data_IF_234041394415
#
_entry.id   IF_234041394415
#
_cell.length_a   1.000
_cell.length_b   1.000
_cell.length_c   1.000
_cell.angle_alpha   90.00
_cell.angle_beta   90.00
_cell.angle_gamma   90.00
#
_symmetry.space_group_name_H-M   'P 1'
#
loop_
_entity.id
_entity.type
_entity.pdbx_description
1 polymer ?
#
# COMPACT_ATOMS: atom_id res chain seq x y z
N UNK A 1 15.23 -27.98 -2.60
CA UNK A 1 14.20 -26.97 -3.18
C UNK A 1 13.12 -26.49 -1.57
N UNK A 2 12.63 -27.06 -0.80
CA UNK A 2 11.57 -26.78 0.05
C UNK A 2 12.25 -25.62 0.45
N UNK A 3 13.39 -26.25 1.34
CA UNK A 3 13.72 -25.33 2.71
C UNK A 3 14.78 -24.19 1.90
N UNK A 4 15.08 -24.08 0.63
CA UNK A 4 15.70 -22.87 0.43
C UNK A 4 14.63 -21.50 0.15
N UNK A 5 13.37 -21.90 -0.41
CA UNK A 5 12.11 -21.32 -0.60
C UNK A 5 11.40 -20.60 0.44
N UNK A 6 11.49 -21.88 1.80
CA UNK A 6 11.05 -21.14 3.42
C UNK A 6 12.11 -20.38 3.75
N UNK A 7 13.32 -20.13 3.23
CA UNK A 7 14.53 -19.24 3.74
C UNK A 7 14.49 -18.15 2.91
N UNK A 8 14.06 -18.44 1.91
CA UNK A 8 13.88 -17.21 1.03
C UNK A 8 12.46 -16.54 0.68
N UNK A 9 11.42 -16.86 1.30
CA UNK A 9 10.33 -16.74 1.86
C UNK A 9 10.33 -16.20 3.36
N UNK A 10 11.03 -15.81 4.07
CA UNK A 10 11.04 -15.61 5.61
C UNK A 10 10.41 -16.51 6.29
N UNK A 11 9.92 -17.55 6.03
CA UNK A 11 8.55 -17.97 6.90
C UNK A 11 8.75 -18.40 8.15
N UNK A 12 10.32 -18.08 8.57
CA UNK A 12 10.41 -18.66 9.92
C UNK A 12 10.64 -17.01 10.78
N UNK A 13 10.33 -15.82 9.81
CA UNK A 13 10.55 -14.29 10.42
C UNK A 13 9.47 -14.43 11.48
N UNK A 14 9.95 -13.74 12.67
CA UNK A 14 9.09 -13.52 13.93
C UNK A 14 7.51 -12.98 13.00
N UNK A 15 6.63 -13.09 14.19
CA UNK A 15 5.22 -12.42 13.57
C UNK A 15 5.24 -11.05 13.59
N UNK A 16 6.04 -10.49 14.75
CA UNK A 16 5.97 -9.02 14.39
C UNK A 16 7.45 -7.96 12.94
N UNK A 17 8.54 -9.08 12.88
CA UNK A 17 9.09 -8.67 11.75
C UNK A 17 8.14 -8.69 10.02
N UNK A 18 7.44 -9.91 10.32
CA UNK A 18 6.18 -10.23 8.73
C UNK A 18 5.44 -9.22 8.95
N UNK A 19 4.33 -9.06 9.82
CA UNK A 19 3.91 -8.02 10.34
C UNK A 19 4.61 -6.39 9.83
N UNK A 20 5.16 -6.29 10.02
CA UNK A 20 5.87 -4.85 9.83
C UNK A 20 6.67 -4.76 8.31
N UNK A 21 6.93 -5.66 8.09
CA UNK A 21 7.02 -5.74 6.65
C UNK A 21 6.01 -5.26 6.01
N UNK A 22 4.58 -6.03 6.09
CA UNK A 22 3.44 -6.14 5.30
C UNK A 22 2.55 -4.77 5.51
N UNK A 23 2.88 -4.44 6.67
CA UNK A 23 2.69 -2.64 6.34
C UNK A 23 2.92 -1.64 5.85
N UNK A 24 4.86 -1.72 5.84
CA UNK A 24 5.58 -1.45 5.08
C UNK A 24 4.71 -1.51 3.31
N UNK A 25 4.39 -2.03 3.11
CA UNK A 25 3.56 -3.05 1.74
C UNK A 25 2.69 -2.21 1.62
N UNK A 26 1.69 -2.03 2.45
CA UNK A 26 0.52 -1.89 2.23
C UNK A 26 0.99 0.09 2.13
N UNK A 27 2.02 0.45 3.08
CA UNK A 27 2.22 1.95 2.54
C UNK A 27 2.91 2.11 1.29
N UNK A 28 3.53 1.42 0.77
CA UNK A 28 3.68 1.68 -0.51
C UNK A 28 2.85 1.17 -1.88
N UNK A 29 2.31 0.14 -1.43
CA UNK A 29 1.27 0.09 -2.40
C UNK A 29 -0.14 1.25 -2.70
N UNK A 30 0.00 1.69 -0.85
CA UNK A 30 -1.38 2.73 -1.52
C UNK A 30 -0.53 4.14 -1.59
N UNK A 31 0.93 4.71 -1.57
CA UNK A 31 1.78 5.51 -1.43
C UNK A 31 1.36 6.64 -2.83
N UNK A 32 1.53 7.36 -2.90
CA UNK A 32 1.26 8.53 -4.58
C UNK A 32 2.01 8.11 -5.81
N UNK A 33 3.10 7.01 -5.57
CA UNK A 33 4.42 6.48 -6.44
C UNK A 33 3.68 5.72 -7.74
N UNK A 34 2.64 5.97 -8.16
CA UNK A 34 1.66 4.92 -9.28
C UNK A 34 3.05 3.91 -10.12
N UNK A 35 2.66 2.80 -10.18
CA UNK A 35 3.60 2.26 -11.05
C UNK A 35 5.24 1.77 -11.10
N UNK A 36 5.35 2.35 -9.67
CA UNK A 36 6.75 1.88 -8.91
C UNK A 36 6.96 1.53 -7.58
N UNK A 37 5.63 0.71 -6.92
CA UNK A 37 5.35 0.21 -5.86
C UNK A 37 6.28 -1.01 -5.47
N UNK A 38 6.12 -1.69 -6.36
CA UNK A 38 6.90 -3.38 -6.53
C UNK A 38 8.45 -2.99 -6.64
N UNK A 39 9.45 -2.30 -7.45
CA UNK A 39 10.54 -1.73 -7.64
C UNK A 39 11.01 -1.24 -6.27
N UNK A 40 10.31 -0.27 -5.41
CA UNK A 40 10.38 0.62 -4.42
C UNK A 40 10.02 -0.32 -2.89
N UNK A 41 9.39 -1.44 -2.95
CA UNK A 41 9.08 -2.06 -2.18
C UNK A 41 10.17 -3.48 -1.78
N UNK A 42 10.58 -3.64 -3.09
CA UNK A 42 11.65 -4.68 -3.22
C UNK A 42 13.08 -3.67 -2.60
N UNK A 43 13.31 -2.78 -3.34
CA UNK A 43 14.14 -2.28 -2.69
C UNK A 43 14.49 -2.19 -1.15
N UNK A 44 13.36 -1.37 -1.07
CA UNK A 44 13.06 -1.24 0.77
C UNK A 44 13.07 -2.83 1.14
N UNK A 45 12.55 -3.96 0.92
CA UNK A 45 12.98 -5.54 1.67
C UNK A 45 14.29 -5.55 1.46
N UNK A 46 15.07 -5.39 0.57
CA UNK A 46 16.71 -5.59 0.18
C UNK A 46 17.64 -4.76 1.85
N UNK A 47 16.74 -3.43 2.01
CA UNK A 47 17.86 -2.90 2.38
C UNK A 47 17.65 -2.95 3.85
N UNK A 48 16.33 -3.10 4.37
CA UNK A 48 15.80 -3.10 5.46
C UNK A 48 15.90 -4.90 6.10
N UNK A 49 16.04 -5.87 5.33
CA UNK A 49 16.21 -7.22 5.14
C UNK A 49 14.95 -7.62 5.89
N UNK A 50 13.81 -6.62 5.07
CA UNK A 50 12.43 -7.41 5.52
C UNK A 50 12.25 -9.00 4.51
N UNK A 51 11.01 -9.49 5.46
CA UNK A 51 10.54 -10.56 4.67
C UNK A 51 9.91 -9.74 3.29
N UNK A 52 10.23 -10.74 2.23
CA UNK A 52 10.09 -9.85 0.64
C UNK A 52 8.60 -10.55 0.10
N UNK A 53 8.24 -11.42 0.78
CA UNK A 53 6.99 -12.17 0.62
C UNK A 53 6.07 -11.28 0.99
N UNK A 54 5.91 -11.06 2.48
CA UNK A 54 5.15 -10.15 3.33
C UNK A 54 4.53 -8.55 3.15
N UNK A 55 6.01 -8.20 2.30
CA UNK A 55 5.99 -6.47 2.19
C UNK A 55 5.48 -6.74 0.29
N UNK A 56 5.34 -7.89 -0.72
CA UNK A 56 4.91 -7.88 -1.40
C UNK A 56 3.57 -8.02 -1.42
N UNK A 57 3.12 -9.19 -0.99
CA UNK A 57 1.79 -9.09 -0.23
C UNK A 57 0.91 -7.98 0.00
N UNK A 58 1.68 -7.17 0.71
CA UNK A 58 1.09 -5.76 1.34
C UNK A 58 0.81 -4.89 0.20
N UNK A 59 2.03 -4.56 -1.06
CA UNK A 59 2.10 -3.59 -1.90
C UNK A 59 1.34 -4.49 -2.65
N UNK A 60 0.90 -5.32 -3.22
CA UNK A 60 -0.47 -5.88 -3.75
C UNK A 60 -2.12 -6.10 -3.74
N UNK A 61 -2.12 -5.95 -2.64
CA UNK A 61 -3.07 -5.16 -1.76
C UNK A 61 -4.31 -4.01 -2.77
N UNK A 62 -3.12 -3.20 -3.64
CA UNK A 62 -3.26 -2.56 -4.45
C UNK A 62 -4.42 -2.69 -5.48
N UNK A 63 -5.30 -3.65 -5.26
CA UNK A 63 -5.82 -4.15 -6.56
C UNK A 63 -6.40 -2.97 -7.43
N UNK A 64 -7.19 -2.87 -8.89
CA UNK A 64 -7.75 -1.72 -9.39
C UNK A 64 -8.60 -1.49 -8.62
N UNK A 65 -10.13 -2.52 -8.55
CA UNK A 65 -11.07 -2.14 -7.93
C UNK A 65 -11.17 -1.07 -6.56
N UNK A 66 -9.85 -1.40 -5.81
CA UNK A 66 -9.32 -0.39 -4.49
C UNK A 66 -8.92 0.86 -4.97
N UNK A 67 -8.44 0.77 -5.99
CA UNK A 67 -7.06 2.06 -6.09
C UNK A 67 -8.03 3.05 -6.59
N UNK A 68 -9.04 3.20 -7.29
CA UNK A 68 -9.72 4.48 -7.81
C UNK A 68 -10.63 4.93 -6.18
N UNK A 69 -11.56 4.10 -6.00
CA UNK A 69 -12.04 4.88 -4.70
C UNK A 69 -11.44 5.29 -3.80
N UNK A 70 -10.05 5.06 -3.12
CA UNK A 70 -9.06 4.85 -2.72
C UNK A 70 -8.47 6.21 -2.94
N UNK A 71 -8.09 6.58 -4.28
CA UNK A 71 -7.08 7.74 -4.50
C UNK A 71 -8.15 8.95 -4.73
N UNK A 72 -9.23 8.93 -5.01
CA UNK A 72 -10.68 9.62 -5.12
C UNK A 72 -10.49 10.39 -3.86
N UNK A 73 -10.82 9.34 -2.79
CA UNK A 73 -11.06 9.57 -1.32
C UNK A 73 -9.82 10.19 -0.48
N UNK A 74 -8.76 9.75 -0.91
CA UNK A 74 -7.03 10.47 -0.50
C UNK A 74 -7.42 12.05 -1.61
N UNK A 75 -7.66 11.68 -2.58
CA UNK A 75 -7.44 13.62 -2.84
C UNK A 75 -8.35 13.95 -2.44
N UNK A 76 -9.64 14.14 -2.13
CA UNK A 76 -10.78 14.44 -1.15
C UNK A 76 -10.22 14.66 -0.27
N UNK A 77 -9.45 14.19 0.97
CA UNK A 77 -8.71 14.15 2.02
C UNK A 77 -7.69 15.72 1.71
N UNK A 78 -6.96 15.31 0.97
CA UNK A 78 -5.96 16.71 0.97
C UNK A 78 -6.67 17.76 -0.02
N UNK A 79 -7.36 17.60 -0.49
CA UNK A 79 -8.63 19.01 -0.68
C UNK A 79 -8.60 19.08 0.60
N UNK A 80 -9.52 19.16 1.37
CA UNK A 80 -9.83 19.18 2.61
C UNK A 80 -8.80 19.85 3.62
N UNK A 81 -7.61 19.06 3.59
CA UNK A 81 -6.23 19.55 4.44
C UNK A 81 -5.82 21.10 3.74
N UNK A 82 -5.91 21.30 1.82
CA UNK A 82 -5.34 22.19 1.74
C UNK A 82 -6.46 23.37 1.65
N UNK A 83 -7.68 23.42 1.76
CA UNK A 83 -8.63 24.40 1.18
C UNK A 83 -9.11 24.56 -0.12
N UNK A 84 -8.81 23.15 -0.92
CA UNK A 84 -8.90 23.47 -2.45
C UNK A 84 -10.12 22.38 -2.84
N UNK A 85 -10.72 22.33 -3.75
CA UNK A 85 -11.98 21.91 -4.31
C UNK A 85 -12.47 21.85 -5.83
N UNK A 86 -12.43 20.67 -6.39
CA UNK A 86 -12.74 20.84 -8.08
C UNK A 86 -14.46 19.98 -7.62
N UNK A 87 -14.60 20.19 -8.80
CA UNK A 87 -15.78 19.12 -9.43
C UNK A 87 -16.03 18.13 -9.21
N UNK A 88 -16.48 17.08 -8.65
CA UNK A 88 -16.43 15.94 -8.18
C UNK A 88 -16.20 14.44 -9.49
N UNK A 89 -16.97 15.23 -10.49
CA UNK A 89 -17.17 14.70 -11.87
C UNK A 89 -15.68 14.47 -12.65
N UNK A 90 -15.27 15.94 -12.56
CA UNK A 90 -13.58 16.82 -12.85
C UNK A 90 -12.86 15.53 -12.45
N UNK A 91 -12.77 15.19 -10.95
CA UNK A 91 -11.78 14.22 -10.15
C UNK A 91 -11.83 12.69 -11.00
N UNK A 92 -13.50 12.55 -11.56
CA UNK A 92 -13.59 11.04 -11.75
C UNK A 92 -13.11 11.02 -13.39
N UNK A 93 -13.45 12.50 -13.84
CA UNK A 93 -12.67 11.99 -15.25
C UNK A 93 -11.34 11.62 -15.75
N UNK A 94 -10.51 12.59 -14.84
CA UNK A 94 -9.03 12.52 -14.78
C UNK A 94 -8.47 11.16 -14.13
N UNK A 95 -8.92 10.50 -13.18
CA UNK A 95 -8.82 9.04 -12.74
C UNK A 95 -8.74 7.95 -13.94
N UNK A 96 -10.40 8.29 -14.45
CA UNK A 96 -10.87 7.62 -15.27
C UNK A 96 -9.71 7.39 -16.74
N UNK A 97 -9.01 8.82 -16.90
CA UNK A 97 -8.36 8.24 -18.17
C UNK A 97 -6.84 8.13 -17.42
N UNK A 98 -6.69 7.10 -15.80
CA UNK A 98 -5.16 6.91 -15.70
C UNK A 98 -5.70 5.65 -15.86
N UNK A 99 -6.63 4.96 -15.30
CA UNK A 99 -7.34 3.77 -16.20
C UNK A 99 -7.37 3.56 -17.60
N UNK A 100 -7.89 3.93 -18.17
CA UNK A 100 -7.91 3.37 -19.49
C UNK A 100 -6.37 3.91 -20.05
N UNK A 101 -5.38 5.45 -20.31
CA UNK A 101 -4.20 4.93 -20.48
C UNK A 101 -3.17 4.69 -20.05
N UNK A 102 -3.33 4.47 -18.31
CA UNK A 102 -2.28 4.28 -17.58
C UNK A 102 -1.99 5.08 -16.53
N UNK A 103 -1.66 4.90 -15.31
CA UNK A 103 -0.83 5.78 -14.24
C UNK A 103 0.12 6.21 -14.29
N UNK A 104 1.17 5.77 -15.60
CA UNK A 104 2.74 5.67 -15.41
C UNK A 104 2.59 6.76 -16.78
N UNK A 105 1.48 7.32 -17.21
CA UNK A 105 1.55 7.74 -18.49
C UNK A 105 1.85 9.49 -17.91
N UNK A 106 2.42 10.02 -18.71
CA UNK A 106 2.80 11.69 -18.62
C UNK A 106 1.18 12.50 -18.97
N UNK A 107 0.23 12.00 -19.55
CA UNK A 107 -0.98 12.78 -19.46
C UNK A 107 -1.80 12.47 -18.52
N UNK A 108 -1.77 11.58 -18.05
CA UNK A 108 -2.28 11.28 -16.39
C UNK A 108 -1.90 12.73 -15.34
N UNK A 109 -0.49 12.36 -15.44
CA UNK A 109 0.31 13.82 -14.56
C UNK A 109 -0.20 14.39 -14.97
N UNK A 110 -0.22 15.37 -16.23
CA UNK A 110 -0.09 16.48 -16.78
C UNK A 110 -1.68 16.95 -16.59
N UNK A 111 -2.87 16.15 -16.32
CA UNK A 111 -3.79 16.73 -16.41
C UNK A 111 -4.36 16.76 -14.89
N UNK A 112 -3.52 15.84 -13.65
CA UNK A 112 -3.54 16.08 -12.58
C UNK A 112 -2.63 17.27 -12.33
N UNK A 113 -1.39 18.29 -12.51
CA UNK A 113 -0.92 19.21 -12.54
C UNK A 113 -1.55 20.31 -13.00
N UNK A 114 -1.97 20.62 -14.12
CA UNK A 114 -3.16 21.30 -14.52
C UNK A 114 -4.09 21.78 -14.36
N UNK A 115 -4.48 21.26 -13.16
CA UNK A 115 -5.38 21.14 -12.03
C UNK A 115 -4.75 22.43 -11.03
N UNK A 116 -3.51 23.13 -11.16
CA UNK A 116 -3.35 23.83 -9.62
C UNK A 116 -2.99 23.00 -8.41
N UNK A 117 -3.64 23.17 -7.92
CA UNK A 117 -3.02 22.41 -6.32
C UNK A 117 -3.76 21.27 -6.38
N UNK A 118 -4.08 20.51 -7.27
CA UNK A 118 -5.06 19.25 -7.25
C UNK A 118 -3.68 17.62 -6.92
N UNK A 119 -2.62 18.28 -7.67
CA UNK A 119 -1.25 17.48 -7.45
C UNK A 119 -1.08 17.43 -5.95
N UNK A 120 -1.03 18.31 -5.56
CA UNK A 120 -0.17 17.90 -3.65
C UNK A 120 -1.70 17.55 -3.06
N UNK A 121 -2.94 18.36 -3.21
CA UNK A 121 -3.90 17.12 -2.79
C UNK A 121 -3.58 16.06 -2.30
N UNK A 122 -3.46 15.36 -3.90
CA UNK A 122 -3.94 14.16 -4.38
C UNK A 122 -2.35 13.44 -2.91
N UNK A 123 -0.90 14.08 -3.35
CA UNK A 123 0.03 13.67 -2.70
C UNK A 123 -0.35 13.56 -1.04
N UNK A 124 -0.33 14.77 -0.24
CA UNK A 124 -0.72 14.85 1.02
C UNK A 124 -2.01 14.08 1.59
N UNK A 125 -3.09 13.73 0.72
CA UNK A 125 -3.90 12.65 0.77
C UNK A 125 -3.71 11.69 0.46
N UNK A 126 -3.38 10.91 -0.46
CA UNK A 126 -2.67 9.38 -0.70
C UNK A 126 -1.57 9.17 0.54
N UNK A 127 -0.30 10.15 1.17
CA UNK A 127 0.57 9.86 1.87
C UNK A 127 -0.16 9.82 3.30
N UNK A 128 -1.57 10.88 3.61
CA UNK A 128 -1.89 10.37 5.22
C UNK A 128 -2.35 9.41 5.59
N UNK A 129 -3.35 8.97 4.09
CA UNK A 129 -4.27 8.06 4.72
C UNK A 129 -3.31 6.51 3.83
N UNK A 130 -2.33 6.17 3.50
CA UNK A 130 -1.28 5.34 3.36
C UNK A 130 -0.61 4.94 4.49
N UNK A 131 -0.59 6.12 5.13
CA UNK A 131 0.01 6.17 6.43
C UNK A 131 -1.04 5.52 7.83
N UNK A 132 -2.18 5.80 7.62
CA UNK A 132 -3.28 5.48 8.62
C UNK A 132 -3.07 3.95 8.08
N UNK A 133 -3.74 3.77 6.67
CA UNK A 133 -3.58 2.24 6.75
C UNK A 133 -2.69 1.43 6.77
N UNK A 134 -1.33 2.03 6.89
CA UNK A 134 -0.37 0.68 7.27
C UNK A 134 -0.01 0.48 8.46
N UNK A 135 -0.59 1.62 9.40
CA UNK A 135 -0.58 1.70 10.90
C UNK A 135 -1.68 0.85 11.50
N UNK A 136 -3.01 0.64 10.81
CA UNK A 136 -4.25 -0.09 11.23
C UNK A 136 -3.29 -1.69 10.75
N UNK A 137 -2.87 -1.76 8.92
CA UNK A 137 -2.24 -2.99 9.16
C UNK A 137 -1.19 -4.41 9.63
N UNK A 138 -0.24 -3.03 10.21
CA UNK A 138 0.63 -3.99 11.48
C UNK A 138 -0.13 -4.93 12.25
N UNK A 139 -1.11 -4.09 13.46
CA UNK A 139 -1.66 -4.70 14.40
C UNK A 139 -2.88 -5.92 13.70
N UNK A 140 -3.34 -5.54 12.73
CA UNK A 140 -4.40 -6.96 11.97
C UNK A 140 -3.61 -8.00 11.73
N UNK A 141 -2.60 -8.02 10.53
CA UNK A 141 -1.56 -8.53 10.55
C UNK A 141 -1.38 -9.51 11.78
N UNK A 142 -0.31 -8.76 12.44
CA UNK A 142 -0.06 -9.53 13.74
C UNK A 142 -1.20 -10.34 14.16
N UNK A 143 -1.94 -10.04 14.62
CA UNK A 143 -2.86 -11.09 15.05
C UNK A 143 -3.85 -11.91 14.29
N UNK A 144 -3.74 -12.20 13.22
CA UNK A 144 -3.91 -12.94 11.97
C UNK A 144 -2.69 -13.87 11.87
N UNK A 145 -1.80 -13.73 11.87
CA UNK A 145 -0.24 -14.64 12.02
C UNK A 145 -0.55 -15.21 13.09
N UNK A 146 -0.78 -14.52 14.54
CA UNK A 146 -0.74 -15.06 15.55
C UNK A 146 -1.81 -15.99 15.77
N UNK A 147 -2.94 -15.76 15.26
CA UNK A 147 -4.00 -16.72 15.68
C UNK A 147 -3.65 -17.79 14.65
N UNK A 148 -3.15 -17.78 13.31
CA UNK A 148 -3.15 -19.29 12.61
C UNK A 148 -1.91 -19.90 13.35
N UNK A 149 -1.16 -19.11 13.63
CA UNK A 149 0.19 -20.40 14.15
C UNK A 149 -0.18 -20.79 15.21
N UNK A 150 -1.12 -20.42 16.29
CA UNK A 150 -1.59 -20.98 17.51
C UNK A 150 -2.49 -22.44 17.18
N UNK A 151 -3.47 -22.34 15.84
CA UNK A 151 -3.85 -22.79 15.54
C UNK A 151 -3.02 -24.26 15.06
N UNK A 152 -2.17 -24.27 14.43
CA UNK A 152 -0.95 -25.13 13.66
C UNK A 152 0.10 -25.62 14.59
N UNK A 153 -0.08 -24.96 15.91
CA UNK A 153 0.87 -25.93 17.10
C UNK A 153 0.49 -25.66 18.29
N UNK A 154 -0.86 -27.10 18.44
CA UNK A 154 -1.36 -27.47 19.75
C UNK A 154 -0.36 -27.50 20.64
N UNK A 155 0.79 -27.80 20.51
CA UNK A 155 1.43 -28.62 22.13
C UNK A 155 1.94 -27.55 22.52
N UNK A 156 2.00 -26.17 22.35
CA UNK A 156 2.16 -24.76 23.42
C UNK A 156 1.71 -24.05 24.35
N UNK A 157 0.10 -25.34 24.86
CA UNK A 157 -1.26 -24.96 25.42
C UNK A 157 -0.90 -25.63 26.86
N UNK A 158 0.28 -26.83 27.22
CA UNK A 158 -0.15 -27.64 28.33
C UNK A 158 1.68 -27.66 28.67
N UNK A 159 2.18 -26.98 29.03
CA UNK A 159 2.98 -26.99 30.42
C UNK A 159 2.88 -25.28 31.19
#
# INVERSE_FOLDING_TARGET
MKALFKKLLCIDDTPERTAFAFSIGIFIGFSPFLGFHTLGALAISFLFNLNRLAILVGVWFNTPWWLVPYYLFATKIGMLFLGYSIDWERMKEIFQIGMKIGFIHSYFWKSLASQGKLLLCFLIGSLCLSAILSLLAYPLCLKLIRYYRSKSNPKSLTT
#
